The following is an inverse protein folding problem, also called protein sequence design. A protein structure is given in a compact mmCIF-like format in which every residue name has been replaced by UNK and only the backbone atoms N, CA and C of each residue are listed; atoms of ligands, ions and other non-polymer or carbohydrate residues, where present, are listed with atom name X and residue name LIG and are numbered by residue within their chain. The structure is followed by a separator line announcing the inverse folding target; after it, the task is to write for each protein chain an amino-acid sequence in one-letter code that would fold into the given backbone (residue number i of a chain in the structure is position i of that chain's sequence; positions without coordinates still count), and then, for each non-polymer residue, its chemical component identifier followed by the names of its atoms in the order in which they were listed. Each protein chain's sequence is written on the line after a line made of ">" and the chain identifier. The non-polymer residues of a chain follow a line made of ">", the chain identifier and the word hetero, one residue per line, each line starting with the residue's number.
data_IF_840395936575
#
_entry.id   IF_840395936575
#
_cell.length_a   1.000
_cell.length_b   1.000
_cell.length_c   1.000
_cell.angle_alpha   90.00
_cell.angle_beta   90.00
_cell.angle_gamma   90.00
#
_symmetry.space_group_name_H-M   'P 1'
#
loop_
_entity.id
_entity.type
_entity.pdbx_description
1 polymer ?
#
# COMPACT_ATOMS: atom_id res chain seq x y z
N UNK A 1 -13.14 -5.74 -27.09
CA UNK A 1 -13.04 -6.71 -25.59
C UNK A 1 -12.17 -6.04 -24.96
N UNK A 2 -12.30 -5.19 -24.01
CA UNK A 2 -11.58 -4.69 -22.78
C UNK A 2 -10.69 -5.34 -22.03
N UNK A 3 -9.17 -5.37 -22.87
CA UNK A 3 -8.33 -6.16 -22.32
C UNK A 3 -8.19 -5.96 -20.72
N UNK A 4 -8.30 -7.57 -19.86
CA UNK A 4 -7.92 -7.60 -18.85
C UNK A 4 -6.75 -6.87 -18.12
N UNK A 5 -6.39 -6.29 -17.34
CA UNK A 5 -4.77 -5.70 -16.72
C UNK A 5 -5.18 -6.46 -15.40
N UNK A 6 -3.14 -6.75 -15.01
CA UNK A 6 -2.98 -7.05 -13.71
C UNK A 6 -3.25 -6.55 -12.61
N UNK A 7 -2.70 -5.12 -12.70
CA UNK A 7 -2.90 -4.14 -11.92
C UNK A 7 -3.72 -3.08 -12.05
N UNK A 8 -4.35 -2.67 -11.73
CA UNK A 8 -5.52 -1.30 -11.48
C UNK A 8 -4.39 -0.17 -11.63
N UNK A 9 -5.36 0.72 -12.16
CA UNK A 9 -4.34 2.20 -12.23
C UNK A 9 -4.57 2.82 -11.16
N UNK A 10 -5.22 2.76 -10.00
CA UNK A 10 -5.23 2.81 -8.56
C UNK A 10 -4.54 2.02 -7.63
N UNK A 11 -3.64 0.97 -8.40
CA UNK A 11 -2.92 0.16 -7.67
C UNK A 11 -3.41 -1.17 -6.97
N UNK A 12 -4.34 -1.72 -7.37
CA UNK A 12 -5.50 -2.50 -6.69
C UNK A 12 -4.58 -3.74 -7.76
N UNK A 13 -4.38 -5.20 -6.70
CA UNK A 13 -3.94 -6.06 -8.24
C UNK A 13 -5.61 -6.90 -8.47
N UNK A 14 -5.53 -8.09 -9.45
CA UNK A 14 -6.85 -8.46 -9.97
C UNK A 14 -6.21 -9.70 -9.85
N UNK A 15 -6.02 -10.08 -8.51
CA UNK A 15 -5.31 -11.56 -8.34
C UNK A 15 -6.14 -12.39 -7.40
N UNK A 16 -6.96 -13.61 -7.71
CA UNK A 16 -7.64 -13.72 -6.68
C UNK A 16 -6.78 -15.15 -6.43
N UNK A 17 -6.31 -15.42 -4.96
CA UNK A 17 -5.70 -16.50 -4.42
C UNK A 17 -6.76 -17.94 -4.83
N UNK A 18 -6.91 -18.54 -5.48
CA UNK A 18 -7.67 -19.87 -5.01
C UNK A 18 -7.66 -21.21 -4.59
N UNK A 19 -7.98 -22.02 -4.15
CA UNK A 19 -7.23 -23.35 -3.39
C UNK A 19 -6.39 -23.07 -1.97
N UNK A 20 -6.30 -22.15 -1.60
CA UNK A 20 -5.39 -22.03 -0.44
C UNK A 20 -5.45 -23.52 0.98
N UNK A 21 -5.08 -24.38 0.58
CA UNK A 21 -5.54 -25.61 1.80
C UNK A 21 -5.24 -25.22 3.15
N UNK A 22 -4.20 -24.43 3.40
CA UNK A 22 -3.97 -23.96 4.72
C UNK A 22 -4.54 -22.75 4.97
N UNK A 23 -5.70 -22.88 5.30
CA UNK A 23 -6.41 -21.47 5.54
C UNK A 23 -6.33 -21.23 7.26
N UNK A 24 -5.84 -22.46 8.00
CA UNK A 24 -5.19 -22.25 9.61
C UNK A 24 -4.30 -21.32 9.71
N UNK A 25 -3.19 -20.95 8.80
CA UNK A 25 -2.13 -19.94 8.92
C UNK A 25 -2.94 -18.70 9.15
N UNK A 26 -4.30 -18.14 8.60
CA UNK A 26 -4.41 -16.78 9.02
C UNK A 26 -4.59 -16.81 10.63
N UNK A 27 -5.60 -18.02 10.99
CA UNK A 27 -5.46 -17.52 12.51
C UNK A 27 -4.25 -17.62 13.15
N UNK A 28 -3.10 -18.42 13.05
CA UNK A 28 -2.03 -18.08 13.73
C UNK A 28 -1.41 -17.24 13.84
N UNK A 29 -2.20 -16.34 12.65
CA UNK A 29 -1.83 -14.32 12.80
C UNK A 29 -2.51 -13.93 12.85
N UNK A 30 -3.33 -13.71 14.06
CA UNK A 30 -4.50 -13.23 14.22
C UNK A 30 -4.30 -11.65 14.37
N UNK A 31 -3.23 -11.55 14.75
CA UNK A 31 -3.38 -9.72 14.69
C UNK A 31 -2.99 -9.14 13.13
N UNK A 32 -2.09 -9.46 12.42
CA UNK A 32 -2.14 -8.85 11.31
C UNK A 32 -3.77 -8.93 10.51
N UNK A 33 -3.82 -10.07 10.89
CA UNK A 33 -5.61 -10.39 9.96
C UNK A 33 -6.74 -9.64 10.71
N UNK A 34 -6.42 -9.42 12.30
CA UNK A 34 -7.30 -8.10 12.48
C UNK A 34 -6.88 -6.69 11.83
N UNK A 35 -5.60 -6.28 12.07
CA UNK A 35 -5.28 -4.58 11.45
C UNK A 35 -5.80 -5.11 9.79
N UNK A 36 -5.48 -6.51 9.00
CA UNK A 36 -5.98 -5.84 7.96
C UNK A 36 -7.64 -5.91 7.10
N UNK A 37 -8.51 -6.61 8.65
CA UNK A 37 -9.36 -6.47 8.11
C UNK A 37 -10.21 -5.02 7.87
N UNK A 38 -11.15 -5.06 6.40
CA UNK A 38 -12.26 -3.71 6.77
C UNK A 38 -12.77 -2.96 7.99
N UNK A 39 -12.68 -1.73 7.82
CA UNK A 39 -12.78 -0.98 9.27
C UNK A 39 -14.27 -1.25 9.49
N UNK A 40 -15.06 -1.65 8.83
CA UNK A 40 -16.39 -2.33 9.67
C UNK A 40 -16.50 -3.31 10.17
N UNK A 41 -15.68 -4.30 10.09
CA UNK A 41 -15.55 -5.75 10.60
C UNK A 41 -14.84 -5.53 11.38
N UNK A 42 -13.09 -4.69 11.70
CA UNK A 42 -12.99 -4.28 12.52
C UNK A 42 -13.60 -3.70 13.98
N UNK A 43 -14.52 -2.58 13.47
CA UNK A 43 -15.04 -2.22 14.75
C UNK A 43 -15.95 -2.92 15.33
N UNK A 44 -16.71 -3.69 14.31
CA UNK A 44 -17.32 -4.75 15.23
C UNK A 44 -16.98 -5.84 15.37
N UNK A 45 -15.58 -5.89 15.35
CA UNK A 45 -14.80 -7.39 16.21
C UNK A 45 -14.33 -6.10 17.76
N UNK A 46 -14.01 -5.24 17.24
CA UNK A 46 -13.71 -4.09 18.80
C UNK A 46 -14.89 -4.28 19.56
N UNK A 47 -16.08 -4.07 19.23
CA UNK A 47 -17.58 -3.88 20.02
C UNK A 47 -17.47 -5.40 20.58
N UNK A 48 -17.56 -6.41 19.71
CA UNK A 48 -17.47 -7.73 20.07
C UNK A 48 -16.47 -8.18 21.65
N UNK A 49 -15.52 -7.88 21.36
CA UNK A 49 -14.62 -8.07 22.10
C UNK A 49 -14.92 -7.63 23.50
N UNK A 50 -15.24 -6.39 23.90
CA UNK A 50 -15.40 -6.02 24.84
C UNK A 50 -16.80 -6.34 25.61
N UNK A 51 -18.20 -6.70 24.70
CA UNK A 51 -19.12 -7.21 25.10
C UNK A 51 -19.10 -8.15 25.38
N UNK A 52 -18.37 -9.34 25.29
CA UNK A 52 -17.93 -10.10 25.30
C UNK A 52 -16.98 -10.51 26.35
N UNK A 53 -16.19 -9.82 26.79
CA UNK A 53 -15.51 -9.89 28.16
C UNK A 53 -16.87 -9.01 29.39
N UNK A 54 -17.09 -8.36 29.23
CA UNK A 54 -18.19 -7.86 30.01
C UNK A 54 -19.38 -8.99 30.24
N UNK A 55 -20.38 -9.73 29.50
CA UNK A 55 -21.01 -10.33 29.54
C UNK A 55 -20.19 -11.52 30.65
N UNK A 56 -19.53 -11.89 30.03
CA UNK A 56 -18.48 -13.40 30.65
C UNK A 56 -18.32 -12.90 32.29
N UNK A 57 -17.77 -11.86 32.53
CA UNK A 57 -17.52 -11.82 33.58
C UNK A 57 -18.59 -11.36 34.20
N UNK A 58 -19.60 -10.62 33.97
CA UNK A 58 -21.29 -10.41 34.31
C UNK A 58 -21.85 -11.77 35.02
N UNK A 59 -21.62 -12.75 33.89
CA UNK A 59 -22.01 -14.23 34.25
C UNK A 59 -21.48 -14.73 35.46
N UNK A 60 -20.21 -14.80 35.55
CA UNK A 60 -19.55 -14.85 36.82
C UNK A 60 -19.72 -14.59 37.66
N UNK A 61 -20.02 -13.23 37.91
CA UNK A 61 -20.23 -12.07 39.31
C UNK A 61 -22.06 -13.02 39.28
N UNK A 62 -22.84 -12.85 38.46
CA UNK A 62 -23.83 -13.19 38.93
C UNK A 62 -24.46 -14.79 39.49
N UNK A 63 -22.82 -15.74 39.40
CA UNK A 63 -22.95 -16.81 39.37
C UNK A 63 -22.67 -17.05 40.87
N UNK A 64 -21.33 -16.24 41.13
CA UNK A 64 -21.12 -16.25 42.56
C UNK A 64 -22.39 -15.74 43.62
N UNK A 65 -23.08 -14.45 43.66
CA UNK A 65 -24.39 -14.05 43.86
C UNK A 65 -24.86 -15.26 43.91
N UNK A 66 -25.43 -16.21 43.14
CA UNK A 66 -26.21 -17.10 43.21
C UNK A 66 -25.58 -18.22 43.72
N UNK A 67 -24.81 -18.76 43.54
CA UNK A 67 -24.44 -20.17 44.57
C UNK A 67 -24.12 -19.22 46.30
N UNK A 68 -23.45 -18.26 46.60
CA UNK A 68 -23.24 -17.54 47.74
C UNK A 68 -25.19 -17.34 48.51
N UNK A 69 -25.98 -17.16 47.96
CA UNK A 69 -27.35 -17.07 48.30
C UNK A 69 -27.46 -15.86 48.37
N UNK A 70 -26.69 -14.68 47.88
CA UNK A 70 -26.76 -13.35 48.22
C UNK A 70 -27.93 -12.93 47.51
N UNK A 71 -28.30 -13.31 46.47
CA UNK A 71 -29.69 -13.26 45.87
C UNK A 71 -31.10 -13.19 46.20
N UNK A 72 -30.95 -14.62 47.12
CA UNK A 72 -31.66 -15.01 48.30
C UNK A 72 -32.45 -13.97 49.29
N UNK A 73 -31.02 -13.11 49.67
CA UNK A 73 -31.25 -12.30 51.23
C UNK A 73 -31.08 -10.57 50.95
N UNK A 74 -31.90 -10.42 49.62
CA UNK A 74 -31.89 -9.08 49.53
C UNK A 74 -32.41 -8.31 50.15
N UNK A 75 -33.32 -8.71 50.96
CA UNK A 75 -34.45 -7.68 51.97
C UNK A 75 -33.35 -7.77 53.52
N UNK A 76 -32.56 -8.74 53.77
CA UNK A 76 -31.94 -9.41 55.07
C UNK A 76 -30.68 -7.94 55.33
N UNK A 77 -31.15 -7.02 56.48
CA UNK A 77 -29.77 -6.32 56.93
C UNK A 77 -28.91 -7.30 57.63
N UNK A 78 -29.01 -8.01 57.92
CA UNK A 78 -27.82 -9.12 59.06
C UNK A 78 -27.07 -9.50 57.82
N UNK A 79 -27.57 -9.73 56.35
CA UNK A 79 -26.40 -10.61 55.34
C UNK A 79 -25.64 -9.56 54.45
N UNK A 80 -24.23 -10.07 54.69
CA UNK A 80 -23.55 -8.81 53.94
C UNK A 80 -22.98 -9.56 52.31
N UNK A 81 -23.59 -8.68 51.38
CA UNK A 81 -23.41 -9.71 49.59
C UNK A 81 -22.04 -9.74 49.55
N UNK A 82 -21.89 -10.20 48.46
CA UNK A 82 -20.64 -9.93 48.48
C UNK A 82 -19.77 -8.81 47.68
N UNK A 83 -21.05 -8.48 46.63
CA UNK A 83 -21.46 -6.97 46.06
C UNK A 83 -22.17 -6.63 46.54
N UNK A 84 -22.57 -5.11 47.14
CA UNK A 84 -23.79 -4.25 47.03
C UNK A 84 -24.26 -4.27 46.33
N UNK A 85 -26.06 -4.57 46.68
CA UNK A 85 -26.90 -3.78 45.54
C UNK A 85 -26.87 -4.33 44.17
N UNK A 86 -26.15 -6.04 43.71
CA UNK A 86 -26.45 -7.07 43.21
C UNK A 86 -28.26 -7.43 42.96
N UNK A 87 -28.65 -6.77 42.64
CA UNK A 87 -30.56 -7.38 42.04
C UNK A 87 -30.53 -8.27 41.78
N UNK A 88 -29.51 -8.84 40.64
CA UNK A 88 -29.92 -9.87 39.05
C UNK A 88 -28.89 -9.81 38.47
N UNK A 89 -28.72 -10.25 36.83
CA UNK A 89 -28.03 -10.36 36.11
C UNK A 89 -27.78 -8.89 35.77
N UNK A 90 -28.63 -8.13 34.86
CA UNK A 90 -28.28 -6.91 35.30
C UNK A 90 -27.49 -6.10 35.40
N UNK A 91 -27.76 -5.71 36.83
CA UNK A 91 -26.87 -5.20 37.90
C UNK A 91 -25.36 -5.69 38.52
N UNK A 92 -25.23 -7.37 37.86
CA UNK A 92 -23.95 -8.21 37.58
C UNK A 92 -23.14 -7.54 36.33
N UNK A 93 -23.79 -7.88 35.31
CA UNK A 93 -23.61 -7.06 33.93
C UNK A 93 -22.94 -5.40 33.67
N UNK A 94 -23.79 -4.84 34.81
CA UNK A 94 -23.21 -2.76 34.67
C UNK A 94 -22.03 -2.88 35.89
N UNK A 95 -21.67 -3.97 37.02
CA UNK A 95 -20.66 -3.61 37.92
C UNK A 95 -19.34 -4.62 36.87
N UNK A 96 -19.95 -5.23 36.28
CA UNK A 96 -18.87 -5.91 35.05
C UNK A 96 -18.05 -4.82 34.51
N UNK A 97 -19.09 -3.99 34.15
CA UNK A 97 -18.74 -2.65 32.72
C UNK A 97 -17.55 -1.80 33.78
N UNK A 98 -18.23 -1.53 35.02
CA UNK A 98 -17.69 -0.68 36.03
C UNK A 98 -16.15 -0.98 36.24
N UNK A 99 -15.89 -2.61 37.11
CA UNK A 99 -15.31 -2.72 37.11
C UNK A 99 -13.96 -2.89 35.92
N UNK A 100 -14.19 -3.17 35.04
CA UNK A 100 -13.27 -3.74 33.96
C UNK A 100 -12.87 -2.41 33.27
N UNK A 101 -13.52 -1.58 32.75
CA UNK A 101 -13.97 -0.81 32.50
C UNK A 101 -12.89 1.07 33.69
N UNK A 102 -13.00 0.30 34.42
CA UNK A 102 -12.39 1.33 35.93
C UNK A 102 -12.90 2.18 36.21
N UNK A 103 -14.33 2.05 35.78
CA UNK A 103 -15.47 4.12 36.17
C UNK A 103 -15.51 3.74 37.66
N UNK A 104 -16.15 2.55 38.33
CA UNK A 104 -16.42 2.77 39.83
C UNK A 104 -17.08 3.18 40.17
N UNK A 105 -18.63 3.83 40.08
CA UNK A 105 -19.40 4.42 40.47
C UNK A 105 -19.35 4.35 41.95
N UNK A 106 -19.50 3.45 42.38
CA UNK A 106 -19.20 3.04 44.31
C UNK A 106 -20.86 2.70 44.36
N UNK A 107 -21.97 2.80 43.55
CA UNK A 107 -23.13 2.09 44.24
C UNK A 107 -23.06 0.66 44.20
N UNK A 108 -22.35 0.37 43.35
CA UNK A 108 -21.72 -1.24 43.79
C UNK A 108 -20.28 -1.46 43.96
N UNK A 109 -20.16 -2.12 45.24
CA UNK A 109 -18.69 -2.43 45.86
C UNK A 109 -18.53 -3.80 46.46
N UNK A 110 -17.68 -4.06 46.28
CA UNK A 110 -17.00 -5.36 46.85
C UNK A 110 -17.18 -5.43 48.04
N UNK A 111 -17.29 -6.41 48.73
CA UNK A 111 -17.23 -6.83 50.60
C UNK A 111 -16.02 -7.42 50.59
N UNK A 112 -15.42 -7.87 52.38
CA UNK A 112 -14.27 -8.35 52.56
C UNK A 112 -14.94 -9.74 52.92
N UNK A 113 -16.16 -9.97 52.60
CA UNK A 113 -17.18 -11.23 52.81
C UNK A 113 -16.97 -12.50 51.90
N UNK A 114 -16.36 -12.36 50.55
CA UNK A 114 -16.07 -12.90 50.03
C UNK A 114 -14.39 -13.29 49.18
N UNK A 115 -14.02 -14.21 49.36
CA UNK A 115 -12.48 -14.53 48.67
C UNK A 115 -13.02 -14.96 47.47
N UNK A 116 -13.72 -15.57 46.91
CA UNK A 116 -13.91 -15.65 45.56
C UNK A 116 -14.06 -14.51 44.63
N UNK A 117 -15.24 -13.34 45.21
CA UNK A 117 -15.18 -12.36 44.29
C UNK A 117 -13.97 -11.46 44.32
N UNK A 118 -12.75 -11.54 45.56
CA UNK A 118 -11.67 -11.03 45.56
C UNK A 118 -10.57 -11.46 44.76
N UNK A 119 -10.77 -12.66 44.12
CA UNK A 119 -9.78 -13.17 43.14
C UNK A 119 -10.12 -13.39 42.16
N UNK A 120 -11.98 -12.94 41.66
CA UNK A 120 -12.25 -12.87 40.45
C UNK A 120 -12.34 -11.55 40.09
N UNK A 121 -12.43 -10.43 40.88
CA UNK A 121 -11.95 -9.01 40.61
C UNK A 121 -10.18 -8.60 40.21
N UNK A 122 -9.23 -9.73 40.64
CA UNK A 122 -7.65 -9.83 40.35
C UNK A 122 -7.99 -9.89 39.10
N UNK A 123 -8.63 -11.09 38.82
CA UNK A 123 -8.44 -11.82 37.56
C UNK A 123 -9.20 -10.59 36.68
N UNK A 124 -10.20 -10.18 36.31
CA UNK A 124 -10.71 -9.45 35.71
C UNK A 124 -10.14 -7.99 35.54
N UNK A 125 -9.23 -7.81 36.33
CA UNK A 125 -8.59 -6.52 36.64
C UNK A 125 -7.34 -6.88 35.16
N UNK A 126 -6.70 -7.44 35.62
CA UNK A 126 -5.48 -8.47 34.57
C UNK A 126 -6.06 -8.27 33.32
N UNK A 127 -6.92 -9.69 33.17
CA UNK A 127 -7.71 -9.93 32.00
C UNK A 127 -7.83 -9.02 30.98
N UNK A 128 -8.60 -7.67 31.74
CA UNK A 128 -9.59 -6.57 31.04
C UNK A 128 -8.13 -5.70 30.86
N UNK A 129 -7.33 -5.59 31.36
CA UNK A 129 -6.05 -4.59 31.04
C UNK A 129 -5.45 -5.15 29.59
N UNK A 130 -4.95 -6.77 29.54
CA UNK A 130 -4.66 -6.85 28.58
C UNK A 130 -5.24 -7.35 27.79
N UNK A 131 -6.96 -7.27 27.43
CA UNK A 131 -7.61 -7.19 26.02
C UNK A 131 -7.32 -5.60 25.86
N UNK A 132 -7.63 -4.72 26.74
CA UNK A 132 -7.70 -3.46 26.12
C UNK A 132 -6.74 -3.00 25.58
N UNK A 133 -5.16 -3.41 25.99
CA UNK A 133 -3.71 -3.33 25.34
C UNK A 133 -3.85 -3.65 24.31
N UNK A 134 -4.36 -4.91 24.00
CA UNK A 134 -4.29 -6.24 22.88
C UNK A 134 -4.98 -4.66 21.47
N UNK A 135 -6.53 -4.58 22.03
CA UNK A 135 -7.78 -3.79 21.15
C UNK A 135 -7.19 -2.48 20.79
N UNK A 136 -6.49 -1.65 21.74
CA UNK A 136 -6.07 -0.50 21.59
C UNK A 136 -4.33 -0.06 20.52
N UNK A 137 -4.00 -1.29 21.03
CA UNK A 137 -3.00 -1.56 20.17
C UNK A 137 -3.07 -1.22 18.74
N UNK A 138 -3.81 -2.58 18.41
CA UNK A 138 -4.33 -3.53 16.77
C UNK A 138 -5.37 -1.64 16.57
N UNK A 139 -6.01 -1.11 16.59
CA UNK A 139 -6.49 0.30 16.40
C UNK A 139 -5.47 1.32 16.37
N UNK A 140 -4.48 1.37 16.89
CA UNK A 140 -3.43 2.17 16.41
C UNK A 140 -2.42 1.91 15.83
N UNK A 141 -2.20 0.61 15.24
CA UNK A 141 -1.46 0.21 13.90
C UNK A 141 -2.52 0.32 12.84
N UNK A 142 -4.00 -0.08 12.86
CA UNK A 142 -4.42 -0.18 11.64
C UNK A 142 -4.36 1.52 11.53
N UNK A 143 -4.84 2.84 12.58
CA UNK A 143 -4.74 3.99 12.01
C UNK A 143 -3.29 4.50 11.16
N UNK A 144 -2.55 4.11 12.22
CA UNK A 144 -1.25 4.54 11.94
C UNK A 144 -1.09 3.84 10.06
N UNK A 145 -1.34 2.72 10.11
CA UNK A 145 -0.77 2.11 8.72
C UNK A 145 -0.82 3.21 7.08
N UNK A 146 0.47 3.15 6.22
CA UNK A 146 0.41 4.15 5.34
C UNK A 146 -0.29 4.19 4.60
N UNK A 147 -1.73 2.95 4.43
CA UNK A 147 -2.57 2.89 3.04
C UNK A 147 -2.82 4.03 2.31
N UNK A 148 -3.31 5.19 3.26
CA UNK A 148 -4.01 6.37 2.81
C UNK A 148 -3.01 7.37 2.13
N UNK A 149 -1.56 6.78 2.31
CA UNK A 149 -0.66 7.47 2.07
C UNK A 149 0.07 7.54 0.48
N UNK A 150 -0.15 6.02 -0.08
CA UNK A 150 -0.53 5.72 -1.49
C UNK A 150 -1.22 6.02 -2.09
N UNK A 151 -2.39 6.70 -1.89
CA UNK A 151 -3.68 7.53 -2.17
C UNK A 151 -3.16 9.04 -2.78
N UNK A 152 -2.12 9.39 -2.10
CA UNK A 152 -1.79 10.83 -2.70
C UNK A 152 -0.37 10.77 -3.40
N UNK A 153 0.30 9.72 -3.73
CA UNK A 153 1.21 9.56 -4.94
C UNK A 153 0.35 9.13 -6.13
N UNK A 154 0.95 10.03 -6.97
CA UNK A 154 0.23 9.75 -8.22
C UNK A 154 1.07 9.82 -9.76
N UNK A 155 0.35 8.92 -10.54
CA UNK A 155 1.27 8.56 -11.36
C UNK A 155 0.44 9.33 -12.72
N UNK A 156 1.23 9.48 -13.88
CA UNK A 156 0.17 10.21 -14.78
C UNK A 156 -0.81 8.93 -15.93
N UNK A 157 -1.54 9.48 -16.21
CA UNK A 157 -2.52 8.59 -16.80
C UNK A 157 -1.69 7.21 -17.87
N UNK A 158 -1.09 7.81 -18.56
CA UNK A 158 -0.44 7.52 -19.76
C UNK A 158 1.39 7.81 -19.51
N UNK A 159 2.19 6.82 -20.19
CA UNK A 159 2.96 6.47 -20.71
C UNK A 159 3.84 7.02 -21.90
N UNK A 160 4.65 7.65 -22.27
CA UNK A 160 5.01 8.30 -23.50
C UNK A 160 6.56 7.80 -23.85
N UNK A 161 6.56 7.85 -25.48
CA UNK A 161 7.69 7.57 -25.78
C UNK A 161 8.04 8.47 -27.15
N UNK A 162 9.55 9.07 -26.47
CA UNK A 162 9.97 9.88 -27.57
C UNK A 162 11.35 10.06 -27.45
N UNK A 163 11.58 10.84 -28.60
CA UNK A 163 13.49 10.84 -28.21
C UNK A 163 13.83 12.21 -27.42
N UNK A 164 15.19 11.61 -26.32
CA UNK A 164 15.69 12.70 -25.71
C UNK A 164 17.08 12.22 -25.94
N UNK A 165 17.83 13.37 -26.15
CA UNK A 165 19.07 13.31 -26.82
C UNK A 165 19.56 12.30 -27.60
N UNK A 166 18.90 12.29 -28.94
CA UNK A 166 18.83 11.24 -29.49
C UNK A 166 18.51 9.73 -29.31
N UNK A 167 18.30 9.28 -28.07
CA UNK A 167 17.99 8.11 -27.48
C UNK A 167 16.40 8.07 -27.58
N UNK A 168 15.83 7.07 -28.22
CA UNK A 168 14.17 6.51 -27.35
C UNK A 168 13.94 6.35 -26.20
N UNK A 169 13.53 7.18 -25.66
CA UNK A 169 13.09 6.97 -23.93
C UNK A 169 11.46 6.48 -23.69
N UNK A 170 11.03 5.28 -22.98
CA UNK A 170 9.83 5.35 -22.19
C UNK A 170 9.48 6.30 -20.69
N UNK A 171 8.70 6.76 -20.66
CA UNK A 171 8.38 8.02 -19.46
C UNK A 171 7.37 7.87 -19.09
N UNK A 172 7.01 7.87 -17.89
CA UNK A 172 5.81 8.30 -17.34
C UNK A 172 6.04 9.08 -16.41
N UNK A 173 5.08 9.72 -15.35
CA UNK A 173 5.23 10.83 -14.33
C UNK A 173 4.80 10.22 -12.85
N UNK A 174 5.50 10.63 -11.77
CA UNK A 174 5.51 10.67 -10.59
C UNK A 174 4.97 12.06 -9.88
N UNK A 175 4.35 12.03 -8.91
CA UNK A 175 4.33 12.96 -7.96
C UNK A 175 3.86 12.71 -6.56
N UNK A 176 3.60 13.82 -5.69
CA UNK A 176 3.20 13.47 -4.22
C UNK A 176 2.44 14.93 -4.46
N UNK A 177 1.17 14.98 -4.25
CA UNK A 177 0.32 15.53 -3.62
C UNK A 177 0.33 16.24 -2.54
N UNK A 178 1.56 16.20 -1.67
CA UNK A 178 1.20 16.51 -0.22
C UNK A 178 2.72 17.49 -0.24
N UNK A 179 3.02 17.97 0.86
CA UNK A 179 4.39 18.94 1.60
C UNK A 179 5.44 18.24 1.55
N UNK A 180 4.41 17.05 2.91
CA UNK A 180 5.94 16.17 3.50
C UNK A 180 6.40 15.37 2.61
N UNK A 181 7.80 14.57 3.00
CA UNK A 181 8.26 14.26 1.85
C UNK A 181 8.35 12.59 2.32
N UNK A 182 8.33 11.89 0.93
CA UNK A 182 8.84 10.51 1.06
C UNK A 182 10.20 10.19 0.95
N UNK A 183 10.75 9.93 2.47
CA UNK A 183 12.35 9.56 2.84
C UNK A 183 12.63 8.18 2.09
N UNK A 184 13.83 8.21 1.66
CA UNK A 184 14.37 7.18 0.77
C UNK A 184 13.35 6.70 -0.28
N UNK A 185 12.35 7.26 -1.08
CA UNK A 185 12.01 7.08 -2.36
C UNK A 185 12.66 6.57 -3.39
N UNK A 186 11.76 5.38 -3.58
CA UNK A 186 12.89 4.28 -5.36
C UNK A 186 11.60 4.08 -5.98
N UNK A 187 11.98 3.95 -7.02
CA UNK A 187 10.94 3.81 -8.48
C UNK A 187 11.74 2.49 -9.20
N UNK A 188 10.44 1.50 -9.38
CA UNK A 188 11.15 0.69 -10.16
C UNK A 188 9.35 -0.10 -11.04
N UNK A 189 10.26 -0.28 -12.20
CA UNK A 189 9.24 -0.94 -12.99
C UNK A 189 9.22 -1.96 -13.85
N UNK A 190 8.31 -2.70 -13.68
CA UNK A 190 8.10 -4.35 -14.51
C UNK A 190 7.44 -4.37 -15.91
N UNK A 191 7.81 -4.96 -16.72
CA UNK A 191 7.38 -5.39 -18.11
C UNK A 191 6.50 -6.74 -17.50
N UNK A 192 5.14 -6.41 -17.47
CA UNK A 192 4.31 -8.09 -17.90
C UNK A 192 3.75 -8.45 -19.14
N UNK A 193 4.74 -9.69 -19.53
CA UNK A 193 4.06 -10.08 -20.74
C UNK A 193 4.34 -11.52 -20.56
N UNK A 194 2.97 -12.68 -21.26
CA UNK A 194 3.19 -13.91 -21.46
C UNK A 194 4.44 -14.25 -22.46
N UNK A 195 5.53 -14.98 -22.05
CA UNK A 195 6.48 -15.73 -23.11
C UNK A 195 6.47 -17.41 -23.18
N UNK A 196 6.81 -17.62 -24.21
CA UNK A 196 7.21 -19.17 -24.56
C UNK A 196 8.84 -19.01 -24.52
N UNK A 197 9.54 -19.97 -23.83
CA UNK A 197 10.67 -20.32 -23.67
C UNK A 197 11.53 -21.09 -24.53
N UNK A 198 12.13 -21.01 -25.94
CA UNK A 198 12.96 -21.95 -26.55
C UNK A 198 13.32 -23.67 -26.57
N UNK A 199 12.56 -23.87 -25.26
CA UNK A 199 12.03 -25.50 -24.76
C UNK A 199 11.00 -25.26 -24.44
N UNK A 200 9.89 -24.56 -25.19
CA UNK A 200 8.49 -25.22 -25.32
C UNK A 200 7.91 -24.33 -24.09
N UNK A 201 8.31 -24.07 -22.79
CA UNK A 201 7.75 -23.44 -21.67
C UNK A 201 7.23 -22.53 -21.68
N UNK A 202 5.73 -22.98 -21.52
CA UNK A 202 4.88 -21.62 -21.60
C UNK A 202 4.62 -21.03 -20.30
N UNK A 203 4.87 -19.07 -20.36
CA UNK A 203 4.86 -18.37 -18.80
C UNK A 203 4.41 -17.51 -19.03
N UNK A 204 2.89 -17.76 -18.02
CA UNK A 204 1.94 -16.53 -18.56
C UNK A 204 1.67 -15.24 -18.38
N UNK A 205 2.87 -15.23 -17.45
CA UNK A 205 2.74 -13.37 -16.55
C UNK A 205 4.10 -13.55 -16.54
N UNK A 206 5.35 -13.59 -16.89
CA UNK A 206 6.33 -13.07 -16.91
C UNK A 206 6.80 -12.23 -16.74
N UNK A 207 8.22 -11.71 -15.88
CA UNK A 207 8.00 -10.33 -15.13
C UNK A 207 9.56 -9.60 -15.45
N UNK A 208 10.04 -8.68 -16.54
CA UNK A 208 11.50 -8.43 -16.44
C UNK A 208 11.06 -7.20 -15.70
N UNK A 209 12.53 -6.74 -15.45
CA UNK A 209 12.52 -5.44 -14.99
C UNK A 209 13.26 -4.80 -15.75
N UNK A 210 12.73 -3.42 -15.77
CA UNK A 210 12.72 -2.07 -16.87
C UNK A 210 13.58 -0.97 -15.93
N UNK A 211 14.97 -1.45 -16.97
CA UNK A 211 15.80 0.34 -15.79
C UNK A 211 15.50 1.21 -15.76
N UNK A 212 15.08 1.65 -14.93
CA UNK A 212 14.19 3.27 -14.21
C UNK A 212 15.90 3.98 -13.89
N UNK A 213 16.93 3.53 -13.59
CA UNK A 213 18.34 4.12 -13.09
C UNK A 213 19.13 3.41 -12.29
N UNK A 214 18.59 2.31 -11.89
CA UNK A 214 19.35 1.92 -10.72
C UNK A 214 20.69 1.45 -10.98
N UNK A 215 21.52 1.35 -11.80
CA UNK A 215 22.93 1.31 -12.51
C UNK A 215 23.31 2.14 -11.50
N UNK A 216 22.78 3.54 -12.23
CA UNK A 216 23.46 4.68 -11.99
C UNK A 216 22.95 5.42 -10.28
N UNK A 217 22.10 4.93 -9.70
CA UNK A 217 21.37 5.23 -8.57
C UNK A 217 20.07 6.40 -8.72
N UNK A 218 20.00 6.54 -10.04
CA UNK A 218 18.93 7.57 -10.21
C UNK A 218 17.73 7.31 -10.11
N UNK A 219 17.23 5.84 -9.70
CA UNK A 219 16.11 5.54 -8.99
C UNK A 219 15.67 5.87 -8.22
N UNK A 220 16.40 5.95 -6.99
CA UNK A 220 16.54 7.41 -5.75
C UNK A 220 15.72 7.91 -5.97
N UNK A 221 14.67 8.48 -5.89
CA UNK A 221 14.13 9.80 -5.96
C UNK A 221 14.45 10.78 -5.05
N UNK A 222 14.39 12.51 -5.53
CA UNK A 222 14.40 12.82 -4.20
C UNK A 222 12.94 14.24 -5.04
N UNK A 223 12.20 13.59 -4.34
CA UNK A 223 10.46 14.05 -5.19
C UNK A 223 9.69 14.96 -4.08
N UNK A 224 10.08 15.82 -4.46
CA UNK A 224 9.23 17.29 -4.21
C UNK A 224 8.44 18.05 -4.98
N UNK A 225 8.66 18.40 -6.43
CA UNK A 225 8.24 18.47 -7.66
C UNK A 225 7.78 17.19 -8.55
N UNK A 226 6.73 17.38 -9.19
CA UNK A 226 6.48 16.24 -10.02
C UNK A 226 8.11 15.80 -11.39
N UNK A 227 8.26 14.63 -11.03
CA UNK A 227 9.19 13.77 -11.63
C UNK A 227 9.38 13.42 -12.82
N UNK A 228 9.65 13.40 -13.82
CA UNK A 228 9.21 12.23 -15.34
C UNK A 228 10.66 11.20 -15.30
N UNK A 229 10.35 9.99 -14.77
CA UNK A 229 10.69 8.61 -14.83
C UNK A 229 11.16 8.18 -16.37
N UNK A 230 12.50 8.26 -16.44
CA UNK A 230 12.91 7.75 -18.00
C UNK A 230 13.41 6.36 -18.11
N UNK A 231 12.93 5.82 -18.81
CA UNK A 231 13.31 4.07 -18.99
C UNK A 231 14.45 4.54 -20.47
N UNK A 232 15.67 4.74 -20.77
CA UNK A 232 16.51 4.25 -22.08
C UNK A 232 16.38 3.41 -22.63
N UNK A 233 15.65 3.25 -23.48
CA UNK A 233 15.27 1.81 -24.71
C UNK A 233 16.53 1.19 -25.43
N UNK A 234 18.02 0.65 -25.15
CA UNK A 234 18.92 0.51 -25.04
C UNK A 234 18.65 -1.02 -25.49
N UNK A 235 20.10 -1.84 -26.00
CA UNK A 235 19.76 -3.14 -26.69
C UNK A 235 19.49 -4.09 -25.36
N UNK A 236 19.87 -3.69 -24.31
CA UNK A 236 19.01 -4.49 -22.89
C UNK A 236 17.42 -4.48 -22.46
N UNK A 237 16.71 -3.45 -23.07
CA UNK A 237 15.83 -3.03 -23.02
C UNK A 237 14.99 -4.21 -23.57
N UNK A 238 13.45 -4.80 -23.18
CA UNK A 238 12.78 -5.44 -23.96
C UNK A 238 11.93 -4.70 -25.14
N UNK A 239 12.38 -3.63 -25.24
CA UNK A 239 11.52 -2.74 -26.26
C UNK A 239 12.48 -2.38 -26.94
N UNK A 240 13.57 -2.85 -27.04
CA UNK A 240 14.49 -2.16 -28.27
C UNK A 240 14.52 -2.89 -30.14
N UNK A 241 13.64 -3.83 -29.96
CA UNK A 241 13.08 -4.33 -31.38
C UNK A 241 11.68 -3.59 -31.49
N UNK A 242 11.15 -3.46 -30.79
CA UNK A 242 9.79 -2.89 -30.97
C UNK A 242 10.01 -1.00 -31.59
N UNK A 243 8.84 -1.50 -33.43
CA UNK A 243 8.79 -0.08 -33.21
C UNK A 243 7.06 0.12 -32.50
N UNK A 244 6.73 1.42 -33.69
CA UNK A 244 5.30 2.00 -33.05
C UNK A 244 4.46 0.98 -33.17
N UNK A 245 4.40 0.88 -34.41
CA UNK A 245 2.93 -0.19 -35.32
C UNK A 245 3.39 -1.50 -34.65
N UNK A 246 4.47 -1.46 -34.13
CA UNK A 246 4.29 -3.04 -32.74
C UNK A 246 3.59 -3.19 -31.69
N UNK A 247 4.31 -1.71 -30.87
CA UNK A 247 4.40 -1.64 -29.81
C UNK A 247 2.37 -1.34 -29.75
N UNK A 248 2.01 -0.44 -30.51
CA UNK A 248 0.50 -0.58 -30.94
C UNK A 248 -0.29 -2.31 -31.19
N UNK A 249 0.20 -2.75 -31.34
CA UNK A 249 -0.25 -4.31 -31.57
C UNK A 249 -0.02 -5.10 -30.35
N UNK A 250 0.95 -4.99 -29.60
CA UNK A 250 2.13 -6.23 -28.40
C UNK A 250 0.53 -5.54 -27.11
N UNK A 251 0.34 -6.63 -26.09
CA UNK A 251 1.09 -7.74 -25.87
C UNK A 251 1.33 -8.00 -24.55
N UNK A 252 1.33 -6.42 -24.04
CA UNK A 252 2.16 -6.16 -22.04
C UNK A 252 1.42 -5.45 -21.91
N UNK A 253 1.89 -5.35 -20.56
CA UNK A 253 1.31 -4.30 -19.36
C UNK A 253 2.61 -4.09 -18.39
N UNK A 254 3.12 -2.45 -18.66
CA UNK A 254 3.95 -2.09 -17.76
C UNK A 254 3.68 -1.87 -16.36
N UNK A 255 3.67 -2.67 -14.93
CA UNK A 255 3.51 -2.12 -13.59
C UNK A 255 4.57 -1.33 -13.19
N UNK A 256 4.34 -0.11 -12.59
CA UNK A 256 5.50 0.88 -11.97
C UNK A 256 5.30 0.88 -10.48
N UNK A 257 5.81 1.08 -9.47
CA UNK A 257 6.18 0.62 -8.28
C UNK A 257 7.18 1.78 -7.56
N UNK A 258 6.23 2.43 -7.40
CA UNK A 258 6.84 3.56 -6.09
C UNK A 258 6.61 3.20 -4.47
N UNK A 259 8.35 3.14 -3.56
CA UNK A 259 8.49 2.56 -2.68
C UNK A 259 9.19 3.86 -1.84
N UNK A 260 8.76 4.21 -0.13
CA UNK A 260 9.40 5.10 0.29
C UNK A 260 8.58 4.76 1.68
N UNK A 261 9.76 5.15 2.94
CA UNK A 261 9.14 6.06 4.25
C UNK A 261 8.26 7.23 4.11
N UNK A 262 7.28 7.17 4.90
CA UNK A 262 6.28 8.77 4.96
C UNK A 262 7.17 9.10 6.18
N UNK A 263 7.23 10.38 6.13
CA UNK A 263 7.92 11.18 7.25
C UNK A 263 7.59 11.08 8.32
N UNK A 264 6.23 11.44 8.81
CA UNK A 264 5.77 11.54 9.85
C UNK A 264 5.71 10.26 10.59
N UNK A 265 5.75 8.86 10.22
CA UNK A 265 5.39 7.52 10.81
C UNK A 265 7.06 6.70 10.92
N UNK A 266 7.48 7.03 9.83
CA UNK A 266 9.02 5.98 9.77
C UNK A 266 8.15 4.60 9.08
N UNK A 267 7.33 4.89 8.78
CA UNK A 267 6.63 2.90 8.24
C UNK A 267 6.69 3.27 6.48
N UNK A 268 7.09 2.04 6.13
CA UNK A 268 7.52 2.26 4.39
C UNK A 268 5.88 1.92 3.69
N UNK A 269 5.56 2.47 2.74
CA UNK A 269 4.70 2.86 1.61
C UNK A 269 5.13 2.19 0.41
N UNK A 270 3.99 1.78 -0.65
CA UNK A 270 4.28 1.46 -1.94
C UNK A 270 2.89 1.91 -2.54
N UNK A 271 2.81 2.96 -3.50
CA UNK A 271 2.34 3.05 -4.77
C UNK A 271 2.38 2.23 -6.30
N UNK A 272 1.46 2.02 -6.49
CA UNK A 272 1.82 1.14 -7.61
C UNK A 272 1.06 1.67 -8.94
N UNK A 273 0.94 1.65 -9.85
CA UNK A 273 0.22 2.05 -11.37
C UNK A 273 0.59 0.73 -12.26
N UNK A 274 0.02 1.07 -13.65
CA UNK A 274 0.21 0.05 -14.48
C UNK A 274 -0.01 0.83 -15.67
N UNK A 275 0.34 0.40 -17.16
CA UNK A 275 0.24 1.15 -18.24
C UNK A 275 0.05 -0.41 -19.54
N UNK A 276 -1.10 -0.51 -19.63
CA UNK A 276 -0.98 -1.70 -20.86
C UNK A 276 -0.82 -0.78 -22.09
N UNK A 277 -0.49 -1.25 -22.77
CA UNK A 277 -0.06 -1.06 -24.32
C UNK A 277 -0.90 0.15 -25.21
N UNK A 278 -2.23 0.04 -25.14
CA UNK A 278 -3.13 1.16 -25.29
C UNK A 278 -3.27 2.51 -24.57
N UNK A 279 -1.97 2.40 -23.67
CA UNK A 279 -2.29 3.60 -22.56
C UNK A 279 -0.90 4.23 -22.85
N UNK A 280 0.14 4.15 -23.67
CA UNK A 280 1.40 4.14 -24.06
C UNK A 280 1.43 4.64 -25.55
N UNK A 281 2.10 6.40 -25.59
CA UNK A 281 1.46 6.92 -26.41
C UNK A 281 2.78 7.11 -27.19
N UNK A 282 2.95 6.94 -28.17
CA UNK A 282 4.16 7.21 -29.19
C UNK A 282 4.45 8.48 -29.82
N UNK A 283 5.48 9.12 -29.81
CA UNK A 283 5.71 10.26 -30.00
C UNK A 283 4.43 11.43 -29.37
N UNK A 284 5.23 11.52 -28.07
CA UNK A 284 4.54 12.55 -27.11
C UNK A 284 5.53 12.81 -26.25
N UNK A 285 5.37 13.90 -25.70
CA UNK A 285 6.36 14.73 -24.19
C UNK A 285 5.42 14.84 -23.19
N UNK A 286 5.38 14.95 -21.96
CA UNK A 286 5.05 15.81 -21.11
C UNK A 286 4.78 16.85 -21.59
N UNK A 287 3.68 18.01 -20.77
CA UNK A 287 3.54 19.49 -20.64
C UNK A 287 4.47 19.88 -19.46
N UNK A 288 5.61 20.95 -19.58
CA UNK A 288 5.76 21.60 -18.59
C UNK A 288 4.76 21.95 -17.06
N UNK A 289 5.23 21.92 -15.85
CA UNK A 289 4.02 21.89 -14.74
C UNK A 289 4.97 23.24 -13.90
N UNK A 290 6.37 23.24 -13.82
CA UNK A 290 6.92 24.17 -12.81
C UNK A 290 6.48 25.68 -13.45
N UNK A 291 6.46 26.55 -13.07
CA UNK A 291 6.43 28.16 -13.04
C UNK A 291 7.25 28.39 -12.11
N UNK A 292 8.15 29.61 -12.67
CA UNK A 292 8.54 30.51 -11.40
C UNK A 292 7.55 31.63 -10.61
N UNK A 293 7.79 31.54 -10.14
CA UNK A 293 6.64 32.96 -8.81
C UNK A 293 7.55 33.82 -8.52
N UNK A 294 7.03 34.79 -7.84
CA UNK A 294 7.80 35.44 -7.06
C UNK A 294 8.34 35.06 -5.69
N UNK A 295 9.49 34.23 -5.87
CA UNK A 295 10.04 33.89 -4.42
C UNK A 295 10.15 32.24 -4.53
N UNK A 296 9.18 32.00 -5.02
CA UNK A 296 8.78 29.77 -4.88
C UNK A 296 8.59 29.18 -6.36
N UNK A 297 9.12 27.96 -6.43
CA UNK A 297 8.29 27.40 -7.40
C UNK A 297 6.95 26.90 -7.55
N UNK A 298 6.07 27.05 -8.10
CA UNK A 298 4.89 26.48 -8.62
C UNK A 298 4.11 25.61 -9.31
N UNK A 299 3.43 24.23 -8.73
CA UNK A 299 3.23 23.47 -9.60
C UNK A 299 1.94 23.20 -10.11
N UNK A 300 1.33 23.49 -11.39
CA UNK A 300 0.32 23.40 -11.86
C UNK A 300 -0.29 22.20 -12.11
N UNK A 301 -1.08 21.16 -11.01
CA UNK A 301 -1.43 20.13 -11.84
C UNK A 301 -2.44 19.96 -12.28
N UNK A 302 -2.93 20.68 -13.07
CA UNK A 302 -4.16 20.92 -14.12
C UNK A 302 -3.58 20.46 -15.21
N UNK A 303 -2.20 20.17 -14.87
CA UNK A 303 -1.10 19.89 -16.45
C UNK A 303 -0.62 18.45 -16.72
N UNK A 304 -1.06 17.70 -15.01
CA UNK A 304 0.21 16.68 -14.62
C UNK A 304 -0.29 15.65 -15.57
N UNK A 305 -1.55 15.32 -16.19
CA UNK A 305 -1.25 14.42 -16.88
C UNK A 305 -1.36 14.57 -18.33
N UNK A 306 -0.94 15.47 -18.74
CA UNK A 306 -1.25 16.25 -19.84
C UNK A 306 -0.06 15.85 -21.06
N UNK A 307 -0.17 15.98 -22.18
CA UNK A 307 0.95 15.51 -23.26
C UNK A 307 0.70 15.74 -24.61
N UNK A 308 1.88 16.00 -24.55
CA UNK A 308 1.74 16.99 -26.38
C UNK A 308 2.45 15.92 -27.28
N UNK A 309 1.83 15.90 -28.86
CA UNK A 309 2.75 15.35 -29.86
C UNK A 309 3.62 16.00 -30.24
N UNK A 310 4.90 15.07 -30.47
CA UNK A 310 6.09 15.84 -30.86
C UNK A 310 6.66 14.76 -31.66
N UNK A 311 7.49 15.41 -33.10
CA UNK A 311 8.11 15.16 -34.04
C UNK A 311 9.15 13.46 -33.74
N UNK A 312 8.96 12.18 -33.61
CA UNK A 312 9.45 11.28 -33.19
C UNK A 312 9.84 10.09 -34.26
N UNK A 313 10.87 9.67 -34.56
CA UNK A 313 10.73 8.50 -35.74
C UNK A 313 9.92 7.43 -35.59
N UNK A 314 9.46 6.67 -36.20
CA UNK A 314 8.28 5.27 -36.19
C UNK A 314 8.82 4.22 -36.03
N UNK A 315 9.99 3.99 -36.04
CA UNK A 315 10.66 2.87 -36.56
C UNK A 315 11.50 2.29 -34.73
N UNK A 316 12.11 1.17 -34.89
CA UNK A 316 12.60 0.85 -33.58
C UNK A 316 13.83 1.34 -33.30
N UNK A 317 14.44 1.28 -31.58
CA UNK A 317 15.17 1.56 -31.05
C UNK A 317 16.71 1.31 -32.25
N UNK A 318 16.61 -0.05 -32.06
CA UNK A 318 17.40 -0.91 -33.02
C UNK A 318 18.15 -0.11 -34.56
N UNK A 319 16.87 -0.04 -34.97
CA UNK A 319 16.83 0.87 -36.56
C UNK A 319 17.38 2.05 -36.47
N UNK A 320 17.45 3.00 -35.40
CA UNK A 320 18.13 3.76 -35.34
C UNK A 320 19.12 4.44 -34.85
N UNK A 321 19.87 3.07 -34.29
CA UNK A 321 21.19 3.15 -33.59
C UNK A 321 21.43 2.71 -34.52
N UNK A 322 21.26 1.67 -36.10
CA UNK A 322 21.70 1.42 -37.06
C UNK A 322 22.15 2.19 -37.79
N UNK A 323 20.91 3.15 -37.90
CA UNK A 323 21.09 4.58 -38.51
C UNK A 323 21.89 5.58 -38.81
N UNK A 324 21.90 5.86 -36.55
CA UNK A 324 23.39 6.50 -36.41
C UNK A 324 24.57 6.11 -36.56
N UNK A 325 24.67 4.58 -36.33
CA UNK A 325 25.96 4.31 -36.65
C UNK A 325 26.36 3.91 -38.38
N UNK A 326 25.42 4.21 -38.78
CA UNK A 326 26.05 4.31 -40.56
C UNK A 326 26.05 6.04 -41.04
N UNK A 327 25.79 6.68 -40.62
CA UNK A 327 25.92 8.25 -40.60
C UNK A 327 27.22 8.36 -39.94
N UNK A 328 27.52 7.88 -38.92
CA UNK A 328 28.62 8.55 -38.34
C UNK A 328 29.74 7.88 -38.98
N UNK A 329 29.70 6.35 -39.34
CA UNK A 329 30.33 6.05 -40.74
C UNK A 329 30.94 5.71 -41.75
N UNK A 330 30.06 7.08 -42.54
CA UNK A 330 29.98 7.99 -43.99
C UNK A 330 30.86 9.63 -43.44
N UNK A 331 30.73 9.78 -42.37
CA UNK A 331 31.13 10.79 -41.54
C UNK A 331 32.64 10.79 -41.77
N UNK A 332 33.04 9.43 -41.28
CA UNK A 332 34.60 9.01 -41.09
C UNK A 332 35.28 9.29 -42.29
N UNK A 333 34.37 8.26 -43.22
CA UNK A 333 35.33 8.11 -44.47
C UNK A 333 35.38 9.58 -45.60
N UNK A 334 34.12 10.23 -44.94
CA UNK A 334 34.21 11.68 -45.82
C UNK A 334 35.18 12.71 -45.48
N UNK A 335 36.20 12.43 -44.70
CA UNK A 335 36.77 13.43 -44.12
C UNK A 335 38.66 13.11 -45.11
N UNK A 336 38.91 13.97 -45.89
CA UNK A 336 40.29 13.52 -46.58
C UNK A 336 41.17 13.83 -45.99
N UNK A 337 42.30 12.25 -45.64
CA UNK A 337 43.25 12.56 -44.95
C UNK A 337 44.40 13.50 -45.79
N UNK A 338 44.42 14.74 -45.23
CA UNK A 338 45.52 15.48 -45.43
C UNK A 338 46.74 14.88 -45.31
N UNK A 339 47.00 13.77 -45.13
CA UNK A 339 48.36 13.19 -45.53
C UNK A 339 49.37 12.73 -46.58
N UNK A 340 48.76 13.43 -47.37
CA UNK A 340 49.29 12.88 -48.80
C UNK A 340 49.27 14.60 -49.02
N UNK A 341 50.73 15.49 -48.73
CA UNK A 341 51.14 16.38 -49.46
C UNK A 341 52.61 16.09 -49.52
N UNK A 342 53.29 15.75 -50.83
CA UNK A 342 54.73 15.37 -51.42
C UNK A 342 55.92 16.32 -51.02
#
# INVERSE_FOLDING_TARGET
>A
RKRQRYVEKDGKCNVQHGNVRETYRYLTDIFTTLVDLKWRFSLLVFILAYAVTWLFFGLIWWFIAYCRGDLDHLEDHAWTPCVNNLNGFVSAFLFSIETETTIGYGHRVITDKCPEGIVLLLLQAILGSMVNAFMVGCMFVKISQPNKRAETLVFSSHAVVSLRDDRLCLMFRVGDLRDSHIVEASIRAKLIKSKQTQEGEFIPLDQTDLSVGFETGDDRLFLVSPLIISHEIDERSPFWDVSRHQLEKDDFEIVVILEGMVEATGMTCQARSSYLADEVLWGHRFTPLLSLEEGFYEVDYGGFHQTVPVPTPACSARQLAVAAARRDAHLYWSIPSRLDQP
#
